data_IF_867071979670
#
_entry.id   IF_867071979670
#
_cell.length_a   1.000
_cell.length_b   1.000
_cell.length_c   1.000
_cell.angle_alpha   90.00
_cell.angle_beta   90.00
_cell.angle_gamma   90.00
#
_symmetry.space_group_name_H-M   'P 1'
#
loop_
_entity.id
_entity.type
_entity.pdbx_description
1 polymer ?
#
# COMPACT_ATOMS: atom_id res chain seq x y z
N UNK A 1 -22.27 2.82 5.40
CA UNK A 1 -21.65 2.44 4.61
C UNK A 1 -20.86 1.55 4.82
N UNK A 2 -20.89 0.81 3.77
CA UNK A 2 -19.56 -0.35 4.15
C UNK A 2 -18.78 -0.59 4.23
N UNK A 3 -17.71 -1.27 5.24
CA UNK A 3 -16.93 -1.47 5.79
C UNK A 3 -15.74 -1.82 4.52
N UNK A 4 -16.21 -2.13 3.11
CA UNK A 4 -15.38 -2.39 1.64
C UNK A 4 -14.98 -0.66 1.37
N UNK A 5 -16.49 0.13 1.08
CA UNK A 5 -16.52 1.08 0.43
C UNK A 5 -15.55 2.21 1.20
N UNK A 6 -15.33 1.87 2.86
CA UNK A 6 -14.40 2.92 3.59
C UNK A 6 -13.17 2.49 3.40
N UNK A 7 -12.93 1.46 2.95
CA UNK A 7 -11.63 0.87 2.54
C UNK A 7 -11.15 1.26 1.49
N UNK A 8 -12.09 1.03 0.28
CA UNK A 8 -11.61 2.06 -1.01
C UNK A 8 -11.56 3.42 -1.05
N UNK A 9 -11.81 4.48 -0.22
CA UNK A 9 -12.11 5.53 0.07
C UNK A 9 -10.56 6.26 0.58
N UNK A 10 -10.42 5.44 1.45
CA UNK A 10 -8.76 5.13 2.28
C UNK A 10 -7.64 4.62 1.57
N UNK A 11 -7.61 3.87 0.48
CA UNK A 11 -7.13 3.12 -0.64
C UNK A 11 -6.79 4.36 -1.62
N UNK A 12 -7.93 5.14 -1.81
CA UNK A 12 -7.95 6.45 -3.07
C UNK A 12 -8.11 7.75 -2.87
N UNK A 13 -7.47 7.83 -1.00
CA UNK A 13 -8.01 9.10 -0.34
C UNK A 13 -6.89 9.74 -1.21
N UNK A 14 -5.52 9.33 -1.37
CA UNK A 14 -4.04 10.43 -1.70
C UNK A 14 -4.70 10.61 -3.31
N UNK A 15 -4.93 10.01 -3.87
CA UNK A 15 -5.15 10.14 -5.68
C UNK A 15 -6.59 11.25 -5.75
N UNK A 16 -7.46 10.78 -4.65
CA UNK A 16 -9.07 11.74 -4.51
C UNK A 16 -8.51 13.29 -4.40
N UNK A 17 -7.69 13.21 -2.95
CA UNK A 17 -6.65 14.71 -2.44
C UNK A 17 -6.18 15.17 -3.53
N UNK A 18 -5.53 14.44 -4.32
CA UNK A 18 -4.46 15.28 -5.58
C UNK A 18 -5.08 15.84 -6.24
N UNK A 19 -6.03 14.58 -7.03
CA UNK A 19 -6.70 14.82 -8.61
C UNK A 19 -8.01 15.77 -8.24
N UNK A 20 -8.85 15.48 -7.63
CA UNK A 20 -10.09 15.76 -7.55
C UNK A 20 -10.37 17.20 -6.39
N UNK A 21 -10.84 18.64 -7.60
CA UNK A 21 -11.13 19.38 -6.85
C UNK A 21 -12.34 19.82 -5.75
N UNK A 22 -12.61 19.72 -4.52
CA UNK A 22 -13.75 19.60 -3.72
C UNK A 22 -14.91 20.86 -4.18
N UNK A 23 -14.52 21.95 -4.76
CA UNK A 23 -15.55 22.86 -6.24
C UNK A 23 -16.11 22.32 -6.58
N UNK A 24 -15.52 20.87 -7.26
CA UNK A 24 -16.71 20.10 -8.83
C UNK A 24 -17.80 19.56 -7.59
N UNK A 25 -17.24 18.60 -6.80
CA UNK A 25 -18.34 17.79 -5.81
C UNK A 25 -18.80 18.19 -4.47
N UNK A 26 -18.50 19.10 -4.03
CA UNK A 26 -19.06 19.52 -3.06
C UNK A 26 -20.33 20.30 -2.91
N UNK A 27 -21.11 20.99 -4.39
CA UNK A 27 -22.20 21.41 -4.28
C UNK A 27 -22.97 20.71 -4.93
N UNK A 28 -22.96 19.10 -5.42
CA UNK A 28 -23.35 18.25 -5.50
C UNK A 28 -24.04 17.44 -4.61
N UNK A 29 -22.94 17.23 -3.43
CA UNK A 29 -23.33 16.58 -2.49
C UNK A 29 -24.21 17.23 -1.43
N UNK A 30 -24.13 18.34 -1.74
CA UNK A 30 -25.12 19.60 -0.67
C UNK A 30 -26.76 19.65 -1.13
N UNK A 31 -26.31 19.23 -2.65
CA UNK A 31 -27.44 19.53 -3.45
C UNK A 31 -28.44 17.80 -3.34
N UNK A 32 -27.84 17.28 -3.07
CA UNK A 32 -28.10 15.85 -2.77
C UNK A 32 -28.58 15.75 -1.20
N UNK A 33 -28.35 16.61 -0.46
CA UNK A 33 -28.48 16.46 0.88
C UNK A 33 -27.32 15.01 1.99
N UNK A 34 -26.34 15.26 1.31
CA UNK A 34 -24.86 14.62 2.04
C UNK A 34 -24.65 15.49 2.92
N UNK A 35 -24.67 16.68 2.07
CA UNK A 35 -23.47 17.90 3.33
C UNK A 35 -24.93 18.83 3.12
N UNK A 36 -24.42 19.81 4.66
CA UNK A 36 -25.46 20.68 4.76
C UNK A 36 -24.80 21.92 4.33
N UNK A 37 -24.89 23.16 3.93
CA UNK A 37 -24.55 24.33 3.38
C UNK A 37 -23.55 24.88 4.41
N UNK A 38 -23.63 24.33 5.61
CA UNK A 38 -23.22 25.05 6.68
C UNK A 38 -21.58 24.17 6.88
N UNK A 39 -21.78 22.18 6.66
CA UNK A 39 -20.48 21.63 6.45
C UNK A 39 -19.76 22.29 5.16
N UNK A 40 -20.51 22.65 4.02
CA UNK A 40 -20.06 23.00 2.90
C UNK A 40 -18.77 24.25 3.19
N UNK A 41 -19.20 25.25 4.17
CA UNK A 41 -19.06 26.85 4.59
C UNK A 41 -17.29 26.30 5.21
N UNK A 42 -17.93 25.03 5.87
CA UNK A 42 -16.54 24.84 6.65
C UNK A 42 -15.81 23.85 6.09
N UNK A 43 -16.24 22.87 5.00
CA UNK A 43 -14.98 22.21 4.26
C UNK A 43 -14.47 23.73 3.77
N UNK A 44 -15.17 24.65 2.98
CA UNK A 44 -14.20 25.70 2.15
C UNK A 44 -13.70 26.78 2.98
N UNK A 45 -14.28 27.02 4.10
CA UNK A 45 -13.15 27.95 4.85
C UNK A 45 -11.54 27.27 4.74
N UNK A 46 -11.26 26.23 4.56
CA UNK A 46 -9.87 25.84 4.66
C UNK A 46 -9.35 26.46 3.69
N UNK A 47 -7.57 26.75 3.65
CA UNK A 47 -7.06 27.92 2.44
C UNK A 47 -6.29 26.92 1.42
N UNK A 48 -6.45 25.17 1.67
CA UNK A 48 -5.62 24.57 0.68
C UNK A 48 -6.81 23.80 -0.12
N UNK A 49 -7.06 23.32 -1.32
CA UNK A 49 -7.94 22.73 -1.61
C UNK A 49 -7.59 20.84 -1.20
N UNK A 50 -6.66 20.58 -1.08
CA UNK A 50 -6.35 19.44 -0.35
C UNK A 50 -6.62 19.33 0.73
N UNK A 51 -6.35 20.28 1.78
CA UNK A 51 -7.03 19.97 2.93
C UNK A 51 -8.59 19.89 3.00
N UNK A 52 -9.26 20.95 2.00
CA UNK A 52 -10.53 20.76 1.88
C UNK A 52 -11.04 19.22 1.34
N UNK A 53 -10.15 18.61 0.81
CA UNK A 53 -10.85 17.36 -0.22
C UNK A 53 -11.05 16.07 1.46
N UNK A 54 -9.33 16.28 1.78
CA UNK A 54 -9.16 15.53 3.14
C UNK A 54 -10.68 15.70 4.11
N UNK A 55 -11.07 16.71 4.40
CA UNK A 55 -11.81 16.90 5.44
C UNK A 55 -13.07 16.37 4.79
N UNK A 56 -13.19 16.70 3.82
CA UNK A 56 -14.31 16.17 2.89
C UNK A 56 -14.83 14.43 3.04
N UNK A 57 -13.46 14.07 2.28
CA UNK A 57 -13.10 12.49 2.70
C UNK A 57 -13.41 12.13 4.02
N UNK A 58 -13.21 12.85 5.20
CA UNK A 58 -13.21 12.30 6.55
C UNK A 58 -13.96 12.66 7.34
N UNK A 59 -15.24 13.30 6.50
CA UNK A 59 -16.92 13.24 6.84
C UNK A 59 -17.85 12.85 6.32
N UNK A 60 -17.48 12.07 4.96
CA UNK A 60 -18.06 11.46 3.99
C UNK A 60 -18.83 10.01 4.65
N UNK A 61 -17.64 9.07 5.28
CA UNK A 61 -18.01 7.76 6.52
C UNK A 61 -19.44 8.06 7.78
N UNK A 62 -19.18 9.37 7.86
CA UNK A 62 -20.40 9.66 8.90
C UNK A 62 -21.72 10.53 8.42
N UNK A 63 -21.76 10.54 7.33
CA UNK A 63 -22.68 10.34 6.81
C UNK A 63 -23.83 9.53 6.10
N UNK A 64 -23.68 8.34 6.08
CA UNK A 64 -24.16 7.30 5.92
C UNK A 64 -23.78 6.50 4.85
N UNK A 65 -24.90 5.58 3.76
CA UNK A 65 -24.77 4.52 3.28
C UNK A 65 -24.89 5.33 1.74
N UNK A 66 -25.41 6.18 2.09
CA UNK A 66 -25.72 7.08 0.26
C UNK A 66 -24.82 7.68 0.10
N UNK A 67 -23.79 8.15 1.57
CA UNK A 67 -23.25 9.44 0.99
C UNK A 67 -22.02 8.94 -0.23
N UNK A 68 -21.37 7.63 -0.47
CA UNK A 68 -20.88 7.02 -1.08
C UNK A 68 -21.15 6.83 -2.94
N UNK A 69 -22.60 6.17 -2.86
CA UNK A 69 -22.75 6.15 -3.65
C UNK A 69 -22.99 7.40 -4.35
N UNK A 70 -23.48 8.86 -3.94
CA UNK A 70 -23.34 10.36 -4.62
C UNK A 70 -22.71 10.87 -4.38
N UNK A 71 -21.71 10.19 -4.00
CA UNK A 71 -20.13 11.04 -4.31
C UNK A 71 -19.24 10.18 -5.56
N UNK A 72 -19.65 9.08 -6.01
CA UNK A 72 -18.96 8.21 -6.80
C UNK A 72 -19.87 9.10 -8.23
N UNK A 73 -21.03 9.20 -7.62
CA UNK A 73 -22.34 9.81 -9.20
C UNK A 73 -21.66 11.09 -9.02
N UNK A 74 -21.05 11.88 -8.33
CA UNK A 74 -20.20 13.44 -8.78
C UNK A 74 -19.49 13.63 -9.10
N UNK A 75 -18.61 12.50 -9.08
CA UNK A 75 -17.43 12.14 -9.61
C UNK A 75 -17.74 11.46 -11.22
N UNK A 76 -18.17 10.87 -11.50
CA UNK A 76 -18.95 10.40 -13.01
C UNK A 76 -18.99 11.27 -13.66
N UNK A 77 -18.68 12.63 -13.49
CA UNK A 77 -19.30 13.56 -14.25
C UNK A 77 -17.99 14.34 -14.65
N UNK A 78 -17.29 14.81 -14.33
CA UNK A 78 -15.70 15.57 -14.41
C UNK A 78 -14.49 14.58 -13.70
N UNK A 79 -15.03 13.43 -13.47
CA UNK A 79 -14.07 12.35 -13.11
C UNK A 79 -14.22 11.13 -13.42
N UNK A 80 -14.60 10.53 -14.06
CA UNK A 80 -15.30 9.24 -14.94
C UNK A 80 -14.75 8.10 -14.77
N UNK A 81 -13.24 8.62 -14.74
CA UNK A 81 -12.28 7.53 -14.67
C UNK A 81 -12.20 7.01 -13.04
N UNK A 82 -12.11 7.99 -12.01
CA UNK A 82 -12.11 7.73 -10.63
C UNK A 82 -13.85 6.87 -10.31
N UNK A 83 -14.81 7.56 -11.03
CA UNK A 83 -15.93 7.11 -10.36
C UNK A 83 -15.93 5.45 -10.73
N UNK A 84 -15.40 5.27 -11.92
CA UNK A 84 -15.12 3.89 -12.65
C UNK A 84 -14.50 2.85 -11.34
N UNK A 85 -13.00 3.46 -11.32
CA UNK A 85 -12.06 2.61 -10.56
C UNK A 85 -12.67 2.37 -8.75
N UNK A 86 -13.61 3.63 -8.63
CA UNK A 86 -14.09 3.33 -7.09
C UNK A 86 -15.32 2.43 -7.26
N UNK A 87 -16.33 2.39 -8.71
CA UNK A 87 -17.63 1.46 -8.77
C UNK A 87 -17.01 0.01 -9.19
N UNK A 88 -15.77 -0.34 -9.49
CA UNK A 88 -15.00 -1.35 -10.35
C UNK A 88 -15.58 -2.67 -9.30
N UNK A 89 -16.34 -3.68 -9.11
CA UNK A 89 -17.34 -4.37 -8.30
C UNK A 89 -16.44 -5.95 -8.25
N UNK A 90 -14.84 -5.94 -8.44
CA UNK A 90 -14.64 -6.84 -7.87
C UNK A 90 -12.87 -6.71 -7.76
N UNK A 91 -12.40 -7.41 -6.39
CA UNK A 91 -11.41 -8.53 -6.49
C UNK A 91 -9.65 -7.73 -6.67
N UNK A 92 -9.55 -6.15 -6.24
CA UNK A 92 -8.34 -4.91 -5.76
C UNK A 92 -8.15 -5.60 -4.62
N UNK A 93 -7.92 -6.99 -3.97
CA UNK A 93 -6.17 -6.63 -3.26
C UNK A 93 -5.65 -6.12 -3.89
N UNK A 94 -4.85 -4.68 -3.22
CA UNK A 94 -3.73 -4.44 -3.96
C UNK A 94 -3.27 -3.45 -4.29
N UNK A 95 -3.79 -2.18 -4.92
CA UNK A 95 -3.14 -1.10 -6.20
C UNK A 95 -2.10 -0.01 -5.12
N UNK A 96 -1.74 -0.41 -4.20
CA UNK A 96 -0.70 0.44 -3.45
C UNK A 96 0.44 -0.74 -4.06
N UNK A 97 1.37 -0.64 -4.76
CA UNK A 97 2.63 -1.47 -5.52
C UNK A 97 2.35 -1.90 -6.93
N UNK A 98 2.08 -1.26 -7.79
CA UNK A 98 2.30 -1.51 -9.53
C UNK A 98 3.25 -1.02 -10.22
N UNK A 99 4.79 -0.87 -9.93
CA UNK A 99 5.79 -0.96 -9.99
C UNK A 99 6.94 -1.12 -9.57
N UNK A 100 6.70 -2.46 -8.65
CA UNK A 100 7.49 -3.19 -8.09
C UNK A 100 8.10 -4.73 -8.82
N UNK A 101 7.49 -5.09 -9.66
CA UNK A 101 6.89 -6.62 -10.53
C UNK A 101 8.09 -6.50 -11.48
N UNK A 102 9.02 -5.25 -11.96
CA UNK A 102 10.28 -5.31 -12.95
C UNK A 102 11.07 -5.03 -12.45
N UNK A 103 11.09 -4.39 -11.15
CA UNK A 103 12.28 -3.83 -10.33
C UNK A 103 13.23 -4.46 -9.53
N UNK A 104 14.44 -5.14 -9.92
CA UNK A 104 15.14 -5.48 -9.32
C UNK A 104 15.51 -5.50 -7.78
N UNK A 105 15.74 -6.56 -7.05
CA UNK A 105 16.09 -5.91 -5.51
C UNK A 105 17.31 -5.19 -5.25
N UNK A 106 17.49 -3.78 -5.07
CA UNK A 106 18.86 -2.78 -5.22
C UNK A 106 19.47 -3.32 -3.82
N UNK A 107 20.56 -2.61 -3.38
CA UNK A 107 21.55 -2.39 -2.18
C UNK A 107 20.57 -1.88 -1.08
N UNK A 108 20.07 -0.90 -1.41
CA UNK A 108 19.35 -0.15 -0.44
C UNK A 108 18.46 -0.61 0.08
N UNK A 109 17.10 -1.77 -0.52
CA UNK A 109 16.38 -2.58 -0.11
C UNK A 109 16.84 -3.35 0.86
N UNK A 110 18.18 -3.95 0.97
CA UNK A 110 18.62 -4.81 1.33
C UNK A 110 19.15 -4.21 2.60
N UNK A 111 19.89 -2.95 2.72
CA UNK A 111 20.01 -2.12 3.86
C UNK A 111 19.07 -2.05 4.76
N UNK A 112 17.69 -1.66 4.14
CA UNK A 112 16.62 -1.30 5.05
C UNK A 112 16.37 -2.71 5.94
N UNK A 113 16.31 -3.67 5.29
CA UNK A 113 16.48 -4.95 5.61
C UNK A 113 16.91 -5.55 6.78
N UNK A 114 18.32 -5.34 6.30
CA UNK A 114 18.67 -5.38 7.47
C UNK A 114 18.75 -5.05 8.34
N UNK A 115 18.26 -4.04 8.83
CA UNK A 115 18.16 -3.17 10.07
C UNK A 115 16.63 -3.49 10.77
N UNK A 116 15.88 -4.35 10.23
CA UNK A 116 14.62 -5.03 10.58
C UNK A 116 15.48 -6.00 11.47
N UNK A 117 14.80 -6.00 12.64
CA UNK A 117 15.48 -7.32 13.62
C UNK A 117 14.41 -8.55 13.20
N UNK A 118 13.01 -8.03 12.92
CA UNK A 118 12.29 -9.50 12.64
C UNK A 118 12.76 -10.48 11.50
N UNK A 119 13.18 -9.43 10.26
CA UNK A 119 14.15 -9.74 8.92
C UNK A 119 15.59 -10.61 9.75
N UNK A 120 16.11 -10.18 10.39
CA UNK A 120 17.23 -10.81 11.19
C UNK A 120 17.37 -11.78 11.76
N UNK A 121 16.04 -11.81 12.71
CA UNK A 121 15.79 -12.90 13.75
C UNK A 121 15.33 -14.06 12.88
N UNK A 122 14.45 -14.23 12.06
CA UNK A 122 13.79 -14.87 10.93
C UNK A 122 14.32 -15.04 9.62
N UNK A 123 15.40 -14.68 9.35
CA UNK A 123 15.96 -14.70 8.03
C UNK A 123 15.70 -16.04 6.86
N UNK A 124 15.97 -17.20 8.11
CA UNK A 124 16.12 -18.85 7.55
C UNK A 124 14.38 -18.94 7.01
N UNK A 125 13.57 -18.25 7.85
CA UNK A 125 11.79 -18.64 7.36
C UNK A 125 11.72 -17.86 6.09
N UNK A 126 12.27 -16.54 5.95
CA UNK A 126 12.25 -15.91 4.98
C UNK A 126 13.26 -16.42 3.46
N UNK A 127 13.73 -17.11 3.96
CA UNK A 127 14.95 -17.62 3.09
C UNK A 127 14.21 -18.89 2.30
N UNK A 128 13.25 -19.29 3.21
CA UNK A 128 12.70 -21.02 2.71
C UNK A 128 11.15 -20.19 1.88
N UNK A 129 10.56 -19.11 2.53
CA UNK A 129 9.13 -18.53 1.87
C UNK A 129 9.67 -17.82 0.43
N UNK A 130 11.34 -17.01 0.45
CA UNK A 130 11.51 -17.09 -0.97
C UNK A 130 12.09 -18.10 -2.03
N UNK A 131 11.86 -19.36 -1.89
CA UNK A 131 11.95 -20.50 -2.13
C UNK A 131 13.41 -20.06 -2.45
N UNK A 132 14.45 -20.11 -1.95
CA UNK A 132 16.13 -20.31 -1.76
C UNK A 132 16.25 -21.72 -1.49
N UNK A 133 17.04 -22.50 -1.85
CA UNK A 133 17.28 -24.17 -2.25
C UNK A 133 17.75 -24.75 -0.87
N UNK A 134 17.02 -25.28 0.52
CA UNK A 134 17.52 -25.88 1.99
C UNK A 134 19.35 -25.93 2.09
N UNK A 135 19.42 -26.51 0.62
CA UNK A 135 21.14 -26.55 0.50
C UNK A 135 21.62 -25.20 1.04
N UNK A 136 21.71 -24.30 -0.07
CA UNK A 136 21.85 -22.58 0.34
C UNK A 136 21.63 -22.67 1.24
N UNK A 137 20.63 -22.45 2.28
CA UNK A 137 20.37 -21.66 3.50
C UNK A 137 21.12 -22.98 4.93
N UNK A 138 21.45 -24.06 4.77
CA UNK A 138 22.10 -25.11 5.41
C UNK A 138 23.63 -24.49 5.37
N UNK A 139 24.46 -23.74 4.04
CA UNK A 139 25.41 -23.61 3.52
C UNK A 139 25.79 -22.12 4.44
N UNK A 140 24.40 -21.26 4.11
CA UNK A 140 25.12 -19.71 5.45
C UNK A 140 24.51 -20.20 6.36
N UNK A 141 24.15 -20.84 6.85
CA UNK A 141 24.08 -21.38 8.82
C UNK A 141 25.39 -21.73 8.97
N UNK A 142 25.96 -23.06 8.36
CA UNK A 142 27.09 -22.87 8.37
C UNK A 142 28.43 -22.15 8.23
N UNK A 143 28.30 -21.62 7.47
CA UNK A 143 29.22 -20.38 7.17
C UNK A 143 29.06 -19.14 8.48
N UNK A 144 28.09 -19.23 8.69
CA UNK A 144 27.72 -18.27 9.99
C UNK A 144 28.11 -18.25 11.03
N UNK A 145 28.00 -20.05 11.62
CA UNK A 145 28.43 -20.57 12.69
C UNK A 145 29.94 -20.38 12.56
N UNK A 146 30.56 -20.97 11.83
CA UNK A 146 32.49 -21.34 10.95
C UNK A 146 32.65 -19.65 11.34
N UNK A 147 32.41 -18.72 10.95
CA UNK A 147 33.12 -17.27 10.87
C UNK A 147 32.53 -16.09 12.02
N UNK A 148 31.54 -17.30 12.58
CA UNK A 148 30.94 -15.68 13.64
C UNK A 148 30.07 -14.89 13.12
N UNK A 149 29.28 -14.96 12.13
CA UNK A 149 28.79 -14.02 11.64
C UNK A 149 27.71 -13.43 12.61
N UNK A 150 27.48 -11.57 12.37
CA UNK A 150 26.34 -11.42 12.86
C UNK A 150 25.17 -11.58 12.07
N UNK A 151 23.88 -11.53 12.84
CA UNK A 151 22.80 -11.91 11.99
C UNK A 151 22.78 -10.68 10.77
N UNK A 152 22.75 -9.73 10.89
CA UNK A 152 23.06 -8.72 9.62
C UNK A 152 23.73 -9.37 7.86
N UNK A 153 24.93 -10.06 8.44
CA UNK A 153 25.19 -10.05 7.40
C UNK A 153 24.69 -11.80 6.95
N UNK A 154 24.07 -12.66 7.66
CA UNK A 154 23.20 -13.94 6.90
C UNK A 154 22.07 -13.13 6.68
N UNK A 155 21.42 -11.89 6.48
CA UNK A 155 20.57 -11.52 5.62
C UNK A 155 20.91 -10.94 4.96
N UNK A 156 22.05 -10.04 4.54
CA UNK A 156 22.73 -10.02 2.80
C UNK A 156 23.28 -11.20 2.49
N UNK A 157 23.90 -12.27 3.04
CA UNK A 157 24.35 -12.94 2.00
C UNK A 157 23.46 -13.82 1.63
N UNK A 158 22.03 -14.26 2.32
CA UNK A 158 20.52 -14.55 1.83
C UNK A 158 20.26 -13.94 1.11
N UNK A 159 20.27 -12.54 0.52
CA UNK A 159 19.34 -11.78 -0.18
C UNK A 159 20.44 -11.98 -1.50
N UNK A 160 22.27 -11.66 -1.47
CA UNK A 160 22.59 -12.42 -2.44
C UNK A 160 22.88 -13.46 -3.14
N UNK A 161 22.54 -14.57 -2.31
CA UNK A 161 22.43 -15.83 -2.76
C UNK A 161 21.09 -16.29 -3.24
N UNK A 162 19.80 -15.46 -2.50
CA UNK A 162 18.83 -15.21 -3.18
C UNK A 162 18.67 -14.81 -5.00
N UNK A 163 18.97 -14.05 -5.24
CA UNK A 163 19.30 -12.73 -6.06
C UNK A 163 20.05 -13.75 -7.29
N UNK A 164 21.36 -14.38 -6.77
CA UNK A 164 22.11 -15.72 -7.44
C UNK A 164 21.12 -16.87 -7.97
N UNK A 165 20.07 -17.19 -7.27
CA UNK A 165 19.45 -18.64 -7.40
C UNK A 165 18.63 -18.16 -8.49
N UNK A 166 17.89 -16.97 -8.16
CA UNK A 166 16.61 -16.36 -9.08
C UNK A 166 16.62 -15.46 -9.80
N UNK A 167 18.06 -14.92 -9.84
CA UNK A 167 17.96 -14.08 -11.05
C UNK A 167 17.21 -12.59 -11.41
N UNK A 168 16.71 -12.66 -12.57
CA UNK A 168 15.38 -11.87 -12.75
C UNK A 168 14.20 -12.02 -12.29
N UNK A 169 13.95 -12.80 -11.82
CA UNK A 169 12.77 -13.60 -11.09
C UNK A 169 13.17 -12.60 -9.59
N UNK A 170 14.37 -12.04 -8.63
CA UNK A 170 14.17 -11.62 -7.53
C UNK A 170 14.03 -9.83 -7.74
N UNK A 171 12.65 -10.49 -7.97
CA UNK A 171 11.45 -9.35 -8.23
C UNK A 171 11.27 -8.11 -6.56
N UNK A 172 11.31 -7.01 -6.10
CA UNK A 172 10.81 -6.79 -5.42
C UNK A 172 9.27 -6.72 -4.52
N UNK A 173 8.48 -7.24 -6.16
CA UNK A 173 7.43 -7.65 -5.77
C UNK A 173 7.30 -8.86 -5.24
N UNK A 174 8.31 -10.13 -5.50
CA UNK A 174 8.23 -11.23 -5.05
C UNK A 174 8.85 -10.93 -3.37
N UNK A 175 9.19 -10.30 -2.57
CA UNK A 175 9.99 -10.16 -1.96
C UNK A 175 8.72 -9.39 -1.20
N UNK A 176 7.91 -8.18 -1.44
CA UNK A 176 7.16 -7.58 -0.78
C UNK A 176 5.68 -8.59 -0.04
N UNK A 177 5.64 -9.69 -1.74
CA UNK A 177 4.50 -10.50 -1.26
C UNK A 177 4.72 -12.02 -0.51
N UNK A 178 6.24 -11.77 0.04
CA UNK A 178 6.58 -12.56 0.84
C UNK A 178 6.51 -11.95 1.93
N UNK A 179 7.14 -11.21 2.43
CA UNK A 179 6.93 -10.77 3.72
C UNK A 179 5.93 -10.28 4.18
N UNK A 180 4.93 -10.09 3.38
CA UNK A 180 3.24 -10.16 3.72
C UNK A 180 2.61 -11.31 3.91
N UNK A 181 2.98 -12.51 3.30
CA UNK A 181 2.32 -13.54 3.54
C UNK A 181 3.12 -14.09 4.77
N UNK A 182 4.34 -13.95 5.41
CA UNK A 182 5.01 -14.49 6.41
C UNK A 182 4.80 -13.25 7.44
N UNK A 183 3.67 -12.37 7.67
CA UNK A 183 3.66 -11.70 8.59
C UNK A 183 4.56 -10.50 9.23
N UNK A 184 5.71 -10.55 8.55
CA UNK A 184 6.35 -9.47 8.52
C UNK A 184 6.13 -8.03 8.09
N UNK A 185 4.96 -7.26 9.33
CA UNK A 185 4.27 -6.78 9.10
C UNK A 185 4.76 -5.65 9.30
N UNK A 186 5.61 -4.84 10.09
CA UNK A 186 6.80 -4.11 9.57
C UNK A 186 7.84 -3.91 9.31
N UNK A 187 8.21 -4.65 7.89
CA UNK A 187 8.82 -4.45 7.09
C UNK A 187 8.25 -4.51 5.52
N UNK A 188 6.86 -4.64 5.25
CA UNK A 188 6.06 -4.74 4.50
C UNK A 188 5.41 -4.21 4.21
#
# INVERSE_FOLDING_TARGET
MDSKEKRKLIDFHEKLVDEVKVLDVLPKLISERIFTISDGEEITAHCSPHTQMQKLLFLLPSRGANAFTKFVDSLKEDYSWLAEKLTEETAVQLNCSQNYHELEVNNEVIEVLKTNCQVVKRWATLAHALGISSTTQNQIQIQSNIFMWDLERCVVEMFEKWKSEKGKAATVGLLLNTLRKEHFNDAA
#
